data_IF_676193509194
#
_entry.id   IF_676193509194
#
_cell.length_a   1.000
_cell.length_b   1.000
_cell.length_c   1.000
_cell.angle_alpha   90.00
_cell.angle_beta   90.00
_cell.angle_gamma   90.00
#
_symmetry.space_group_name_H-M   'P 1'
#
loop_
_entity.id
_entity.type
_entity.pdbx_description
1 polymer ?
#
# COMPACT_ATOMS: atom_id res chain seq x y z
N UNK A 1 -20.68 0.86 12.50
CA UNK A 1 -19.66 1.42 13.40
C UNK A 1 -19.48 2.98 12.59
N UNK A 2 -19.86 3.89 14.05
CA UNK A 2 -19.84 5.51 13.54
C UNK A 2 -18.08 5.17 12.88
N UNK A 3 -17.86 5.76 11.50
CA UNK A 3 -16.97 6.15 10.72
C UNK A 3 -16.76 7.49 10.99
N UNK A 4 -15.41 7.89 10.86
CA UNK A 4 -14.94 9.50 10.59
C UNK A 4 -16.08 9.77 9.59
N UNK A 5 -16.05 11.32 9.24
CA UNK A 5 -16.69 12.08 8.59
C UNK A 5 -15.74 12.14 7.08
N UNK A 6 -15.95 12.17 5.87
CA UNK A 6 -15.41 12.44 4.99
C UNK A 6 -14.78 13.89 5.11
N UNK A 7 -13.91 14.39 5.06
CA UNK A 7 -13.82 16.08 5.27
C UNK A 7 -12.84 16.16 3.48
N UNK A 8 -12.40 15.43 2.79
CA UNK A 8 -11.79 15.99 1.71
C UNK A 8 -11.70 14.74 0.08
N UNK A 9 -11.20 14.99 -0.66
CA UNK A 9 -11.42 14.57 -1.32
C UNK A 9 -9.88 14.86 -2.22
N UNK A 10 -8.56 13.66 -2.29
CA UNK A 10 -7.00 14.16 -3.46
C UNK A 10 -8.16 13.48 -4.49
N UNK A 11 -7.49 14.38 -5.35
CA UNK A 11 -7.55 13.93 -7.03
C UNK A 11 -6.30 13.95 -7.69
N UNK A 12 -6.13 12.89 -8.59
CA UNK A 12 -4.54 13.43 -9.77
C UNK A 12 -4.95 13.76 -10.65
N UNK A 13 -6.18 14.58 -10.92
CA UNK A 13 -6.68 14.92 -12.59
C UNK A 13 -7.18 16.55 -11.83
N UNK A 14 -6.64 17.46 -12.92
CA UNK A 14 -7.69 18.66 -12.79
C UNK A 14 -8.87 18.62 -12.95
N UNK A 15 -9.70 19.54 -12.90
CA UNK A 15 -10.92 19.76 -12.84
C UNK A 15 -12.09 19.47 -13.90
N UNK A 16 -12.48 18.40 -13.92
CA UNK A 16 -13.39 18.32 -15.29
C UNK A 16 -14.08 19.01 -16.04
N UNK A 17 -13.94 18.99 -17.64
CA UNK A 17 -14.68 20.07 -18.08
C UNK A 17 -16.36 19.28 -19.10
N UNK A 18 -16.60 19.28 -18.19
CA UNK A 18 -18.22 18.92 -18.44
C UNK A 18 -17.37 16.87 -18.49
N UNK A 19 -18.11 16.44 -19.51
CA UNK A 19 -17.84 14.47 -19.37
C UNK A 19 -16.34 14.60 -19.62
N UNK A 20 -15.23 15.18 -20.36
CA UNK A 20 -14.07 15.06 -19.86
C UNK A 20 -13.25 15.12 -19.09
N UNK A 21 -12.88 13.95 -18.87
CA UNK A 21 -11.88 13.84 -17.73
C UNK A 21 -10.69 15.16 -17.59
N UNK A 22 -10.55 15.40 -16.19
CA UNK A 22 -9.60 16.88 -16.21
C UNK A 22 -8.35 16.38 -16.61
N UNK A 23 -7.31 17.28 -16.87
CA UNK A 23 -5.86 17.08 -17.19
C UNK A 23 -5.36 16.02 -16.35
N UNK A 24 -4.64 15.55 -16.56
CA UNK A 24 -3.78 14.71 -15.55
C UNK A 24 -2.35 15.86 -15.04
N UNK A 25 -1.96 15.40 -13.51
CA UNK A 25 -1.36 16.74 -13.23
C UNK A 25 -0.29 16.17 -12.33
N UNK A 26 0.66 16.77 -11.72
CA UNK A 26 2.07 16.33 -11.23
C UNK A 26 1.95 16.33 -10.00
N UNK A 27 1.04 17.02 -9.61
CA UNK A 27 0.48 17.34 -7.49
C UNK A 27 -0.81 16.76 -7.89
N UNK A 28 -0.96 16.53 -6.24
CA UNK A 28 -2.66 16.33 -5.67
C UNK A 28 -3.32 17.31 -5.55
N UNK A 29 -4.54 17.31 -6.00
CA UNK A 29 -5.23 18.34 -6.15
C UNK A 29 -5.98 17.70 -4.52
N UNK A 30 -6.44 18.54 -4.06
CA UNK A 30 -7.28 18.37 -2.69
C UNK A 30 -8.49 19.53 -3.31
N UNK A 31 -9.62 19.03 -2.24
CA UNK A 31 -11.02 19.30 -2.61
C UNK A 31 -12.02 18.90 -1.33
N UNK A 32 -13.03 19.93 -0.91
CA UNK A 32 -13.69 19.64 0.20
C UNK A 32 -14.93 20.60 -0.15
N UNK A 33 -15.88 19.96 1.03
CA UNK A 33 -16.84 20.96 0.70
C UNK A 33 -16.86 22.02 1.91
N UNK A 34 -15.73 22.07 2.73
CA UNK A 34 -15.36 22.82 3.42
C UNK A 34 -14.38 23.57 3.12
N UNK A 35 -14.72 25.22 2.52
CA UNK A 35 -13.57 25.79 2.82
C UNK A 35 -11.84 26.18 3.37
N UNK A 36 -12.58 26.06 5.08
CA UNK A 36 -11.46 25.71 5.97
C UNK A 36 -10.90 24.79 5.78
N UNK A 37 -11.15 23.72 5.53
CA UNK A 37 -9.96 22.05 5.38
C UNK A 37 -9.59 22.75 4.35
N UNK A 38 -9.84 23.27 2.82
CA UNK A 38 -9.05 23.39 1.70
C UNK A 38 -7.56 23.97 2.16
N UNK A 39 -8.08 25.88 2.87
CA UNK A 39 -7.24 26.68 3.59
C UNK A 39 -6.57 25.76 4.35
N UNK A 40 -6.69 24.82 5.20
CA UNK A 40 -5.77 24.09 6.02
C UNK A 40 -4.90 23.37 5.44
N UNK A 41 -5.30 22.49 4.71
CA UNK A 41 -4.33 21.78 3.19
C UNK A 41 -3.61 22.49 2.38
N UNK A 42 -4.16 23.45 2.19
CA UNK A 42 -2.86 24.37 1.16
C UNK A 42 -2.30 25.46 2.48
N UNK A 43 -2.17 25.22 3.50
CA UNK A 43 -0.96 25.96 4.39
C UNK A 43 -0.06 24.76 4.84
N UNK A 44 -0.63 23.37 4.89
CA UNK A 44 0.33 22.54 5.45
C UNK A 44 0.90 21.96 3.90
N UNK A 45 0.43 22.02 3.00
CA UNK A 45 1.10 21.35 1.85
C UNK A 45 1.27 22.52 0.64
N UNK A 46 0.99 23.35 0.86
CA UNK A 46 1.13 24.36 -0.24
C UNK A 46 -0.01 24.29 -1.47
N UNK A 47 -0.22 25.16 -2.10
CA UNK A 47 -0.77 25.03 -3.98
C UNK A 47 -0.71 23.90 -4.86
N UNK A 48 0.71 23.14 -4.92
CA UNK A 48 1.20 21.91 -5.90
C UNK A 48 2.03 20.91 -4.81
N UNK A 49 1.06 19.88 -4.26
CA UNK A 49 2.02 19.27 -3.49
C UNK A 49 1.96 18.31 -3.98
N UNK A 50 3.58 17.44 -4.33
CA UNK A 50 3.50 15.65 -4.96
C UNK A 50 3.86 15.25 -4.08
N UNK A 51 3.77 15.46 -2.41
CA UNK A 51 3.69 14.39 -1.37
C UNK A 51 2.81 14.79 -0.49
N UNK A 52 1.97 13.66 0.39
CA UNK A 52 1.26 13.83 1.39
C UNK A 52 0.90 13.03 2.30
N UNK A 53 1.48 13.52 3.44
CA UNK A 53 1.13 12.48 4.88
C UNK A 53 0.16 11.86 4.93
N UNK A 54 0.19 10.50 4.58
CA UNK A 54 -0.77 10.02 5.56
C UNK A 54 -1.03 8.88 6.83
N UNK A 55 -2.08 8.88 6.82
CA UNK A 55 -2.33 7.43 8.05
C UNK A 55 -3.48 6.11 7.39
N UNK A 56 -3.46 4.87 7.72
CA UNK A 56 -4.31 4.27 7.69
C UNK A 56 -5.46 4.54 9.04
N UNK A 57 -6.32 4.75 8.58
CA UNK A 57 -7.66 4.81 9.57
C UNK A 57 -7.85 3.35 10.59
N UNK A 58 -7.91 2.29 9.43
CA UNK A 58 -8.43 0.72 9.92
C UNK A 58 -7.27 0.10 10.01
N UNK A 59 -7.47 -1.18 10.51
CA UNK A 59 -6.51 -2.01 10.72
C UNK A 59 -6.76 -2.78 9.60
N UNK A 60 -7.63 -3.39 8.63
CA UNK A 60 -7.27 -4.37 7.40
C UNK A 60 -7.54 -3.39 5.93
N UNK A 61 -7.19 -4.40 5.33
CA UNK A 61 -7.09 -3.78 3.88
C UNK A 61 -8.56 -3.60 3.45
N UNK A 62 -9.17 -4.02 3.28
CA UNK A 62 -10.86 -4.12 3.28
C UNK A 62 -11.33 -2.94 3.23
N UNK A 63 -11.01 -2.46 4.96
CA UNK A 63 -11.64 -1.38 5.49
C UNK A 63 -11.03 -0.62 4.66
N UNK A 64 -9.78 0.20 4.78
CA UNK A 64 -8.50 1.42 4.12
C UNK A 64 -8.67 1.45 2.14
N UNK A 65 -9.04 -0.11 2.10
CA UNK A 65 -8.86 0.32 0.36
C UNK A 65 -10.09 -0.83 -0.77
N UNK A 66 -10.97 0.37 -0.94
CA UNK A 66 -12.02 -0.45 -1.48
C UNK A 66 -11.76 -0.26 -3.09
N UNK A 67 -12.08 -1.69 -3.41
CA UNK A 67 -11.58 -1.99 -4.74
C UNK A 67 -12.55 -2.80 -6.00
N UNK A 68 -13.12 -1.83 -6.67
CA UNK A 68 -14.55 -2.23 -7.55
C UNK A 68 -14.75 -2.33 -8.96
N UNK A 69 -15.33 -3.39 -9.45
CA UNK A 69 -15.32 -2.74 -11.34
C UNK A 69 -17.16 -1.59 -10.93
N UNK A 70 -17.31 -1.05 -11.24
CA UNK A 70 -18.55 -0.05 -11.39
C UNK A 70 -18.86 0.28 -12.72
N UNK A 71 -19.90 0.08 -13.23
CA UNK A 71 -20.49 0.49 -14.31
C UNK A 71 -21.42 1.80 -14.38
N UNK A 72 -21.11 3.14 -14.82
CA UNK A 72 -21.99 4.19 -14.45
C UNK A 72 -22.38 4.72 -15.74
N UNK A 73 -23.91 5.06 -15.58
CA UNK A 73 -24.22 5.85 -16.66
C UNK A 73 -24.81 7.69 -16.66
N UNK A 74 -25.42 7.85 -17.76
CA UNK A 74 -26.00 9.48 -16.89
C UNK A 74 -26.79 9.25 -15.57
N UNK A 75 -27.45 8.21 -15.49
CA UNK A 75 -28.51 8.47 -14.41
C UNK A 75 -27.92 7.60 -13.53
N UNK A 76 -26.49 7.48 -13.23
CA UNK A 76 -25.86 6.96 -11.83
C UNK A 76 -25.09 5.76 -11.71
N UNK A 77 -24.98 5.15 -10.83
CA UNK A 77 -24.65 3.69 -10.52
C UNK A 77 -25.64 2.74 -11.48
N UNK A 78 -24.88 1.82 -12.59
CA UNK A 78 -25.47 0.62 -12.73
C UNK A 78 -25.34 -0.66 -11.94
N UNK A 79 -24.20 -1.02 -11.45
CA UNK A 79 -23.88 -1.92 -11.08
C UNK A 79 -22.61 -1.95 -10.45
N UNK A 80 -21.99 -2.83 -9.47
CA UNK A 80 -20.75 -2.58 -8.77
C UNK A 80 -20.43 -4.37 -8.48
N UNK A 81 -19.10 -4.63 -9.26
CA UNK A 81 -19.32 -5.89 -8.96
C UNK A 81 -17.60 -5.88 -8.71
N UNK A 82 -17.19 -7.75 -8.39
CA UNK A 82 -16.14 -8.03 -7.58
C UNK A 82 -15.26 -8.39 -9.01
N UNK A 83 -15.75 -8.26 -10.43
CA UNK A 83 -14.86 -8.94 -11.61
C UNK A 83 -16.28 -9.96 -11.80
N UNK A 84 -16.70 -11.14 -10.79
CA UNK A 84 -17.46 -11.97 -11.41
C UNK A 84 -19.14 -11.89 -10.75
N UNK A 85 -19.08 -11.34 -9.87
CA UNK A 85 -20.53 -11.37 -9.25
C UNK A 85 -20.90 -9.57 -8.91
N UNK A 86 -21.97 -9.42 -9.33
CA UNK A 86 -22.06 -7.90 -8.76
C UNK A 86 -22.94 -8.52 -7.51
N UNK A 87 -22.51 -7.35 -6.49
CA UNK A 87 -23.28 -7.08 -5.02
C UNK A 87 -23.67 -5.66 -4.99
N UNK A 88 -23.88 -5.11 -6.03
CA UNK A 88 -24.68 -4.05 -6.11
C UNK A 88 -25.55 -3.67 -7.46
N UNK A 89 -26.80 -3.54 -7.73
CA UNK A 89 -27.28 -3.47 -9.02
C UNK A 89 -28.58 -2.68 -8.98
N UNK A 90 -28.52 -1.84 -9.97
CA UNK A 90 -30.14 -1.34 -10.60
C UNK A 90 -31.03 -2.23 -11.58
N UNK A 91 -31.89 -2.06 -10.77
CA UNK A 91 -32.99 -2.92 -11.40
C UNK A 91 -33.52 -1.93 -12.90
N UNK A 92 -34.60 -2.73 -13.29
CA UNK A 92 -35.46 -2.43 -14.53
C UNK A 92 -36.57 -1.23 -14.25
N UNK A 93 -36.56 -0.99 -12.39
CA UNK A 93 -37.73 0.00 -12.35
C UNK A 93 -36.72 1.23 -11.49
N UNK A 94 -35.21 0.70 -11.83
CA UNK A 94 -34.43 1.95 -11.12
C UNK A 94 -33.88 1.90 -9.75
N UNK A 95 -34.41 0.94 -9.31
CA UNK A 95 -34.66 0.31 -7.31
C UNK A 95 -32.74 -0.52 -7.17
N UNK A 96 -32.28 0.14 -6.28
CA UNK A 96 -30.70 -0.44 -6.04
C UNK A 96 -30.97 -1.71 -5.51
N UNK A 97 -30.74 -3.47 -5.76
CA UNK A 97 -30.59 -4.42 -5.47
C UNK A 97 -29.34 -4.83 -4.97
N UNK A 98 -28.85 -5.76 -3.72
CA UNK A 98 -27.67 -6.34 -3.38
C UNK A 98 -27.41 -7.97 -3.55
N UNK A 99 -28.75 -8.21 -3.93
CA UNK A 99 -28.96 -10.13 -3.62
C UNK A 99 -27.82 -10.47 -4.94
N UNK A 100 -26.95 -10.83 -4.91
CA UNK A 100 -25.55 -11.42 -5.85
C UNK A 100 -26.10 -11.92 -7.33
N UNK A 101 -25.67 -11.29 -8.06
CA UNK A 101 -25.76 -11.78 -9.31
C UNK A 101 -24.61 -11.94 -10.07
N UNK A 102 -24.54 -12.49 -11.48
CA UNK A 102 -23.95 -13.02 -12.04
C UNK A 102 -23.19 -11.30 -13.27
N UNK A 103 -21.82 -10.79 -13.06
CA UNK A 103 -21.51 -9.65 -14.09
C UNK A 103 -21.98 -10.39 -15.15
N UNK A 104 -22.35 -9.04 -16.31
CA UNK A 104 -22.21 -9.35 -17.42
C UNK A 104 -21.18 -9.54 -18.31
N UNK A 105 -20.19 -9.04 -17.70
CA UNK A 105 -19.11 -8.78 -18.09
C UNK A 105 -17.86 -9.77 -17.84
N UNK A 106 -18.22 -10.20 -16.91
CA UNK A 106 -17.39 -11.95 -16.10
C UNK A 106 -16.47 -12.27 -17.53
N UNK A 107 -16.68 -12.86 -18.75
CA UNK A 107 -16.20 -13.40 -19.58
C UNK A 107 -15.84 -12.44 -20.63
N UNK A 108 -16.21 -11.05 -20.47
CA UNK A 108 -15.53 -10.68 -21.65
C UNK A 108 -15.19 -9.21 -21.12
N UNK A 109 -13.92 -9.11 -20.44
CA UNK A 109 -14.04 -7.61 -19.16
C UNK A 109 -12.89 -6.49 -19.79
N UNK A 110 -12.40 -6.80 -21.19
CA UNK A 110 -12.17 -5.57 -22.27
C UNK A 110 -13.23 -4.79 -22.92
N UNK A 111 -14.40 -5.55 -23.01
CA UNK A 111 -15.78 -5.00 -23.65
C UNK A 111 -15.39 -3.08 -23.14
N UNK A 112 -16.01 -2.32 -24.36
CA UNK A 112 -15.72 -0.93 -24.31
C UNK A 112 -16.81 -0.46 -22.88
N UNK A 113 -18.06 -1.13 -22.74
CA UNK A 113 -19.22 -1.36 -22.32
C UNK A 113 -18.96 -1.98 -20.86
N UNK A 114 -17.60 -2.95 -20.88
CA UNK A 114 -17.56 -3.51 -19.42
C UNK A 114 -17.42 -2.69 -18.05
N UNK A 115 -17.84 -3.14 -17.12
CA UNK A 115 -17.75 -2.41 -15.69
C UNK A 115 -16.12 -2.38 -15.68
N UNK A 116 -15.67 -0.44 -14.85
CA UNK A 116 -14.43 0.01 -14.86
C UNK A 116 -14.02 -0.17 -13.21
N UNK A 117 -12.63 -0.20 -13.35
CA UNK A 117 -11.71 -0.29 -12.32
C UNK A 117 -11.99 0.83 -11.42
N UNK A 118 -12.35 0.71 -9.74
CA UNK A 118 -12.22 1.92 -9.09
C UNK A 118 -12.08 1.48 -8.39
N UNK A 119 -10.69 2.20 -7.67
CA UNK A 119 -10.20 2.00 -6.07
C UNK A 119 -10.24 3.47 -5.32
N UNK A 120 -10.84 3.11 -4.03
CA UNK A 120 -10.83 4.32 -2.95
C UNK A 120 -10.38 3.79 -1.70
N UNK A 121 -8.68 4.97 -1.56
CA UNK A 121 -8.24 4.77 -0.32
C UNK A 121 -8.93 5.60 0.76
N UNK A 122 -9.13 5.37 1.69
CA UNK A 122 -9.50 5.62 3.07
C UNK A 122 -8.48 6.10 3.53
N UNK A 123 -7.91 7.53 3.97
CA UNK A 123 -6.44 7.93 4.55
C UNK A 123 -7.03 9.02 5.39
N UNK A 124 -6.08 9.10 6.68
CA UNK A 124 -6.04 10.66 7.41
C UNK A 124 -5.09 11.09 7.21
N UNK A 125 -5.13 12.37 6.80
CA UNK A 125 -4.08 13.94 6.78
C UNK A 125 -3.81 14.03 8.24
N UNK A 126 -2.85 13.99 8.81
CA UNK A 126 -2.36 14.10 9.82
C UNK A 126 -2.63 15.89 10.33
N UNK A 127 -2.37 16.69 9.45
CA UNK A 127 -1.47 18.34 9.63
C UNK A 127 -3.14 18.80 9.32
N UNK A 128 -4.38 17.90 8.48
CA UNK A 128 -5.53 18.33 8.94
C UNK A 128 -6.15 17.90 10.54
N UNK A 129 -5.80 16.84 10.89
CA UNK A 129 -6.29 16.48 12.20
C UNK A 129 -5.50 17.60 13.19
N UNK A 130 -4.75 18.11 13.13
CA UNK A 130 -3.93 18.82 14.07
C UNK A 130 -4.04 20.45 13.66
N UNK A 131 -4.93 20.50 12.73
CA UNK A 131 -6.10 21.85 12.19
C UNK A 131 -7.03 21.83 13.11
N UNK A 132 -7.48 20.66 13.52
CA UNK A 132 -8.97 20.76 14.30
C UNK A 132 -9.98 20.26 13.40
N UNK A 133 -9.42 19.51 12.00
CA UNK A 133 -10.63 19.16 11.46
C UNK A 133 -10.16 17.50 11.00
N UNK A 134 -11.36 17.02 12.00
CA UNK A 134 -11.10 15.95 12.33
C UNK A 134 -11.61 14.81 11.12
N UNK A 135 -11.62 14.41 10.61
CA UNK A 135 -12.01 12.98 9.31
C UNK A 135 -11.55 12.29 8.73
N UNK A 136 -11.91 11.60 7.16
CA UNK A 136 -11.56 11.03 6.51
C UNK A 136 -10.67 11.54 5.42
N UNK A 137 -10.17 11.44 4.59
CA UNK A 137 -10.06 11.87 3.57
C UNK A 137 -9.41 10.81 2.50
N UNK A 138 -10.51 10.90 1.10
CA UNK A 138 -10.66 9.82 -0.37
C UNK A 138 -9.87 10.10 -1.21
N UNK A 139 -8.67 9.14 -1.45
CA UNK A 139 -8.02 8.89 -2.61
C UNK A 139 -8.71 8.44 -3.60
N UNK A 140 -9.42 8.77 -4.67
CA UNK A 140 -9.83 7.73 -5.83
C UNK A 140 -9.09 7.62 -7.26
N UNK A 141 -8.69 6.62 -7.73
CA UNK A 141 -8.02 6.60 -8.79
C UNK A 141 -9.22 5.11 -10.09
N UNK A 142 -9.10 5.51 -10.80
CA UNK A 142 -9.70 4.51 -12.03
C UNK A 142 -8.24 3.84 -12.61
N UNK A 143 -7.07 4.07 -12.64
CA UNK A 143 -6.12 3.49 -13.46
C UNK A 143 -5.43 2.33 -12.62
N UNK A 144 -5.58 1.21 -13.90
CA UNK A 144 -5.34 -0.41 -13.37
C UNK A 144 -3.70 -0.12 -12.29
N UNK A 145 -2.73 0.23 -13.13
CA UNK A 145 -1.74 0.36 -12.57
C UNK A 145 -1.61 0.97 -10.86
N UNK A 146 -2.63 2.05 -10.69
CA UNK A 146 -2.16 2.91 -9.44
C UNK A 146 -3.27 1.48 -8.31
N UNK A 147 -4.10 1.39 -8.77
CA UNK A 147 -4.38 -0.03 -7.85
C UNK A 147 -3.83 -0.72 -7.49
N UNK A 148 -2.90 -1.66 -8.53
CA UNK A 148 -2.00 -2.82 -8.00
C UNK A 148 -0.91 -2.04 -7.49
N UNK A 149 -0.36 -1.04 -7.67
CA UNK A 149 0.52 -0.36 -6.63
C UNK A 149 0.26 0.12 -5.43
N UNK A 150 -0.98 0.02 -4.79
CA UNK A 150 -1.42 0.67 -4.19
C UNK A 150 -1.80 -0.29 -2.83
N UNK A 151 -1.95 -1.35 -3.95
CA UNK A 151 -2.47 -3.11 -3.40
C UNK A 151 -1.24 -3.99 -2.97
N UNK A 152 -0.25 -3.74 -3.85
CA UNK A 152 1.08 -4.19 -3.52
C UNK A 152 1.67 -3.77 -2.23
N UNK A 153 1.00 -2.29 -2.16
CA UNK A 153 2.23 -1.48 -0.65
C UNK A 153 1.45 -1.87 0.49
N UNK A 154 0.06 -2.17 0.56
CA UNK A 154 -0.69 -2.32 1.77
C UNK A 154 -0.32 -3.89 2.60
N UNK A 155 -0.65 -4.75 1.18
CA UNK A 155 -0.21 -6.43 1.60
C UNK A 155 1.48 -6.75 2.07
N UNK A 156 2.30 -5.64 1.22
CA UNK A 156 3.93 -5.71 1.76
C UNK A 156 3.78 -5.31 3.26
N UNK A 157 3.46 -4.23 3.46
CA UNK A 157 2.52 -3.71 4.85
C UNK A 157 1.96 -5.08 6.14
N UNK A 158 1.57 -5.19 5.84
CA UNK A 158 0.32 -6.10 6.91
C UNK A 158 1.33 -7.70 6.84
N UNK A 159 1.87 -7.90 6.10
CA UNK A 159 3.20 -8.83 6.29
C UNK A 159 4.24 -8.69 7.21
N UNK A 160 4.50 -7.01 7.07
CA UNK A 160 5.75 -6.48 8.09
C UNK A 160 5.09 -5.96 9.47
N UNK A 161 3.79 -6.11 9.41
CA UNK A 161 3.01 -5.25 10.88
C UNK A 161 2.23 -6.07 11.23
N UNK A 162 2.72 -6.89 12.31
CA UNK A 162 1.46 -8.08 13.26
C UNK A 162 0.39 -7.51 13.62
N UNK A 163 0.63 -6.13 13.90
CA UNK A 163 -0.40 -4.91 14.13
C UNK A 163 -1.67 -4.75 13.12
N UNK A 164 -1.38 -5.08 12.01
CA UNK A 164 -2.43 -4.74 10.89
C UNK A 164 -1.57 -3.08 10.60
N UNK A 165 -2.95 -2.21 9.67
CA UNK A 165 -2.49 -1.56 8.94
C UNK A 165 -2.53 0.20 9.47
N UNK A 166 -3.28 0.20 11.20
CA UNK A 166 -3.89 1.14 11.67
C UNK A 166 -2.57 2.19 12.43
N UNK A 167 -2.62 3.28 11.85
CA UNK A 167 -1.76 4.03 12.40
C UNK A 167 -0.48 3.91 11.71
N UNK A 168 -0.11 3.48 10.76
CA UNK A 168 1.06 3.05 9.95
C UNK A 168 1.18 4.14 9.20
N UNK A 169 2.36 5.05 9.23
CA UNK A 169 2.38 6.52 8.85
C UNK A 169 2.82 5.84 7.19
N UNK A 170 2.17 6.35 6.16
CA UNK A 170 2.26 6.14 4.85
C UNK A 170 2.98 8.18 4.18
N UNK A 171 3.29 7.98 2.83
CA UNK A 171 3.76 9.08 2.14
C UNK A 171 3.52 8.80 0.88
N UNK A 172 2.07 9.29 0.54
CA UNK A 172 1.05 9.38 -1.00
C UNK A 172 1.70 10.64 -1.98
N UNK A 173 2.47 9.80 -2.94
CA UNK A 173 3.30 10.13 -3.85
C UNK A 173 2.88 10.08 -5.03
N UNK A 174 3.23 11.59 -6.03
CA UNK A 174 2.65 11.89 -7.69
C UNK A 174 4.44 10.98 -8.12
N UNK A 175 3.94 10.29 -8.62
CA UNK A 175 5.78 9.63 -9.38
C UNK A 175 5.50 9.55 -11.05
N UNK A 176 6.70 10.32 -11.73
CA UNK A 176 6.39 9.87 -13.00
C UNK A 176 6.95 8.66 -13.82
N UNK A 177 6.22 7.93 -14.29
CA UNK A 177 6.48 6.17 -14.57
C UNK A 177 6.47 6.57 -16.41
N UNK A 178 7.36 6.16 -17.18
CA UNK A 178 7.24 5.21 -18.41
C UNK A 178 6.25 4.15 -18.39
N UNK A 179 4.80 4.11 -18.95
CA UNK A 179 3.86 3.20 -19.18
C UNK A 179 3.58 2.79 -20.65
N UNK A 180 3.34 1.67 -20.28
CA UNK A 180 3.33 1.16 -21.78
C UNK A 180 1.53 1.08 -22.02
N UNK A 181 1.52 1.88 -23.05
CA UNK A 181 -0.08 1.94 -23.81
C UNK A 181 0.19 1.33 -24.86
N UNK A 182 -1.89 0.82 -25.26
CA UNK A 182 -1.96 0.70 -26.88
C UNK A 182 -1.78 1.83 -27.67
N UNK A 183 -0.99 1.45 -28.91
CA UNK A 183 -0.57 2.79 -29.86
C UNK A 183 -2.10 2.34 -30.74
N UNK A 184 -1.36 2.98 -32.03
CA UNK A 184 -1.71 3.44 -33.22
C UNK A 184 -1.65 1.42 -34.01
N UNK A 185 -2.74 0.74 -34.63
CA UNK A 185 -2.87 -0.62 -35.16
C UNK A 185 -1.71 -1.57 -34.22
N UNK A 186 -2.35 -1.84 -33.11
CA UNK A 186 -2.15 -2.71 -31.74
C UNK A 186 -0.51 -2.97 -31.47
N UNK A 187 -0.05 -1.81 -31.29
CA UNK A 187 1.71 -1.46 -31.31
C UNK A 187 1.47 -0.79 -30.24
N UNK A 188 1.95 -1.58 -29.17
CA UNK A 188 2.96 -0.06 -27.88
C UNK A 188 3.09 0.42 -27.45
N UNK A 189 3.14 1.52 -27.21
CA UNK A 189 3.63 2.84 -27.10
C UNK A 189 4.04 3.43 -25.81
N UNK A 190 5.32 3.77 -25.48
CA UNK A 190 5.93 3.93 -23.85
C UNK A 190 5.57 5.62 -23.85
N UNK A 191 4.34 5.47 -23.18
CA UNK A 191 4.17 7.32 -22.65
C UNK A 191 4.47 7.49 -21.38
N UNK A 192 5.46 8.37 -20.89
CA UNK A 192 5.28 8.96 -19.61
C UNK A 192 3.50 9.68 -18.96
N UNK A 193 3.58 8.75 -17.70
CA UNK A 193 2.12 9.62 -17.03
C UNK A 193 2.86 9.52 -15.38
N UNK A 194 1.96 9.86 -14.68
CA UNK A 194 2.54 10.06 -13.02
C UNK A 194 0.88 9.43 -12.32
N UNK A 195 1.87 8.79 -12.08
CA UNK A 195 0.99 7.45 -11.13
C UNK A 195 0.72 7.90 -9.42
N UNK A 196 0.39 7.19 -8.94
CA UNK A 196 0.17 7.13 -7.40
C UNK A 196 1.34 6.20 -6.85
N UNK A 197 2.00 6.69 -5.96
CA UNK A 197 2.81 5.51 -5.14
C UNK A 197 2.20 5.82 -3.51
N UNK A 198 2.83 4.85 -3.14
CA UNK A 198 2.14 4.90 -1.49
C UNK A 198 3.20 4.11 -0.73
N UNK A 199 4.24 4.53 -0.40
CA UNK A 199 5.02 4.11 0.48
C UNK A 199 5.18 4.80 2.21
N UNK A 200 5.61 3.29 2.71
CA UNK A 200 5.59 3.38 4.42
C UNK A 200 6.82 4.50 4.62
N UNK A 201 6.35 5.08 5.91
CA UNK A 201 7.37 6.54 5.46
C UNK A 201 8.52 5.92 6.43
N UNK A 202 9.86 6.94 6.02
CA UNK A 202 11.00 6.01 6.19
C UNK A 202 11.22 5.91 8.06
N UNK A 203 10.25 7.06 8.49
CA UNK A 203 10.52 7.08 10.03
C UNK A 203 10.49 5.90 10.58
N UNK A 204 8.94 4.85 9.99
CA UNK A 204 8.54 3.84 10.65
C UNK A 204 9.57 2.78 9.92
N UNK A 205 9.48 2.48 9.08
CA UNK A 205 10.49 1.58 8.41
C UNK A 205 12.26 1.52 9.02
N UNK A 206 12.54 2.40 9.79
CA UNK A 206 13.34 3.16 10.65
C UNK A 206 13.42 2.33 11.95
N UNK A 207 12.37 2.78 12.47
CA UNK A 207 11.63 2.03 13.77
C UNK A 207 11.63 0.69 13.86
N UNK A 208 10.77 0.01 12.78
CA UNK A 208 10.84 -1.28 12.31
C UNK A 208 12.29 -2.26 12.14
N UNK A 209 13.52 -1.31 11.41
CA UNK A 209 14.48 -1.79 11.29
C UNK A 209 15.28 -1.85 12.39
N UNK A 210 14.91 -0.83 13.81
CA UNK A 210 15.68 -0.58 15.18
C UNK A 210 15.42 -1.92 16.06
N UNK A 211 14.46 -2.10 15.84
CA UNK A 211 12.93 -3.15 17.01
C UNK A 211 13.50 -4.48 16.03
N UNK A 212 13.85 -4.94 14.69
CA UNK A 212 14.37 -5.77 14.35
C UNK A 212 15.73 -6.40 15.02
N UNK A 213 16.48 -5.27 14.53
CA UNK A 213 17.87 -5.88 15.29
C UNK A 213 17.94 -5.72 16.46
N UNK A 214 17.26 -4.92 17.50
CA UNK A 214 17.16 -5.42 18.59
C UNK A 214 16.10 -6.57 18.85
N UNK A 215 15.68 -7.86 18.36
CA UNK A 215 14.77 -8.72 18.40
C UNK A 215 16.06 -9.94 18.13
N UNK A 216 17.16 -9.47 16.85
CA UNK A 216 18.00 -10.61 16.52
C UNK A 216 19.22 -10.44 17.75
N UNK A 217 19.46 -9.14 18.10
CA UNK A 217 20.48 -8.91 19.54
C UNK A 217 19.45 -9.38 20.40
N UNK A 218 18.46 -9.47 20.86
CA UNK A 218 18.15 -10.44 22.02
C UNK A 218 17.93 -12.23 21.92
N UNK A 219 17.96 -12.27 20.57
CA UNK A 219 18.38 -13.86 20.27
C UNK A 219 20.03 -14.28 20.30
N UNK A 220 20.26 -13.53 19.97
CA UNK A 220 21.97 -13.40 20.51
C UNK A 220 22.46 -13.48 21.67
N UNK A 221 21.68 -12.82 22.43
CA UNK A 221 22.16 -12.99 23.44
C UNK A 221 21.43 -13.57 24.62
N UNK A 222 20.66 -15.01 24.19
CA UNK A 222 19.94 -16.54 24.87
C UNK A 222 21.45 -17.40 24.79
N UNK A 223 21.99 -17.54 26.12
CA UNK A 223 23.03 -18.51 26.38
C UNK A 223 22.30 -19.73 25.51
N UNK A 224 23.14 -20.61 24.82
CA UNK A 224 22.58 -22.16 24.34
C UNK A 224 22.35 -22.49 25.96
N UNK A 225 21.50 -23.38 25.52
CA UNK A 225 21.23 -24.31 26.74
C UNK A 225 22.09 -25.09 27.18
N UNK A 226 22.51 -25.43 28.11
CA UNK A 226 23.56 -25.99 28.70
C UNK A 226 23.45 -27.52 28.17
N UNK A 227 24.72 -28.27 27.51
CA UNK A 227 24.45 -29.67 27.04
C UNK A 227 23.98 -30.42 28.14
N UNK A 228 22.43 -31.44 27.63
CA UNK A 228 22.37 -32.43 28.60
C UNK A 228 23.84 -33.30 29.17
N UNK A 229 24.05 -33.06 30.39
CA UNK A 229 24.84 -33.58 30.84
C UNK A 229 26.01 -33.26 31.95
N UNK A 230 25.95 -31.52 32.27
CA UNK A 230 25.99 -30.81 33.01
C UNK A 230 25.70 -30.73 34.57
N UNK A 231 26.23 -31.18 34.97
CA UNK A 231 26.11 -30.91 36.87
C UNK A 231 26.80 -29.62 37.02
N UNK A 232 25.47 -28.35 37.55
CA UNK A 232 26.02 -27.68 38.51
C UNK A 232 25.72 -27.26 39.79
N UNK A 233 27.57 -26.93 40.73
CA UNK A 233 27.10 -26.93 41.92
C UNK A 233 26.10 -25.95 42.94
N UNK A 234 25.44 -26.21 43.16
CA UNK A 234 24.28 -25.16 43.73
C UNK A 234 24.54 -23.90 44.86
N UNK A 235 25.77 -24.86 45.32
CA UNK A 235 26.67 -23.63 46.64
C UNK A 235 27.64 -22.97 45.91
N UNK A 236 28.56 -23.56 45.16
CA UNK A 236 29.30 -22.27 44.55
C UNK A 236 28.98 -21.61 42.85
N UNK A 237 28.12 -22.14 42.35
CA UNK A 237 27.67 -22.35 41.39
C UNK A 237 28.95 -22.53 40.11
N UNK A 238 29.75 -23.11 40.03
CA UNK A 238 30.83 -23.94 39.41
C UNK A 238 29.94 -24.45 38.74
N UNK A 239 30.82 -24.54 37.23
CA UNK A 239 30.30 -25.99 35.89
C UNK A 239 31.47 -26.66 35.90
N UNK A 240 30.88 -27.72 36.72
CA UNK A 240 32.35 -28.77 37.07
C UNK A 240 31.85 -29.51 35.51
N UNK A 241 33.51 -29.95 34.28
CA UNK A 241 33.36 -30.64 33.59
C UNK A 241 34.61 -31.77 33.59
N UNK A 242 34.20 -32.68 33.75
CA UNK A 242 35.65 -33.63 34.58
C UNK A 242 36.24 -34.23 33.10
N UNK A 243 36.33 -33.38 31.97
CA UNK A 243 37.30 -34.01 30.44
C UNK A 243 38.05 -32.58 29.74
N UNK A 244 38.20 -32.06 30.38
CA UNK A 244 39.34 -30.90 29.62
C UNK A 244 40.66 -30.57 30.06
N UNK A 245 41.77 -31.21 29.91
CA UNK A 245 42.91 -31.02 30.00
C UNK A 245 43.87 -29.45 29.52
N UNK A 246 43.79 -28.82 30.93
CA UNK A 246 44.56 -27.67 30.24
C UNK A 246 45.61 -27.51 29.55
N UNK A 247 45.53 -26.30 28.50
CA UNK A 247 46.54 -25.82 27.46
C UNK A 247 46.22 -24.36 27.36
N UNK A 248 46.89 -23.21 27.73
CA UNK A 248 47.64 -22.11 27.49
C UNK A 248 46.16 -21.21 26.52
N UNK A 249 46.35 -19.98 26.83
CA UNK A 249 45.83 -18.74 25.53
C UNK A 249 47.21 -18.57 24.61
N UNK A 250 47.14 -18.23 23.35
CA UNK A 250 46.87 -16.08 23.26
C UNK A 250 45.94 -15.75 22.53
N UNK A 251 45.37 -14.88 22.28
CA UNK A 251 45.77 -13.40 22.44
C UNK A 251 45.32 -12.69 20.77
N UNK A 252 44.83 -11.46 21.24
CA UNK A 252 44.88 -10.49 19.76
C UNK A 252 43.23 -10.27 19.41
N UNK A 253 42.58 -9.63 18.84
CA UNK A 253 42.92 -7.66 18.91
C UNK A 253 41.81 -7.69 18.38
N UNK A 254 41.26 -6.00 18.56
CA UNK A 254 39.97 -5.56 18.07
C UNK A 254 40.37 -4.22 17.03
N UNK A 255 39.92 -4.70 15.74
CA UNK A 255 40.11 -3.64 14.94
C UNK A 255 38.89 -2.69 14.81
N UNK A 256 39.00 -1.38 15.33
CA UNK A 256 38.03 -0.66 14.65
C UNK A 256 38.35 0.22 13.61
N UNK A 257 37.70 0.07 12.21
CA UNK A 257 37.26 0.88 11.17
C UNK A 257 35.77 1.05 11.11
N UNK A 258 35.18 2.20 11.55
CA UNK A 258 34.08 3.03 10.97
C UNK A 258 34.70 3.91 10.26
N UNK A 259 34.13 3.52 8.63
CA UNK A 259 34.21 5.19 7.85
C UNK A 259 32.72 5.36 7.52
N UNK A 260 31.98 6.54 7.95
CA UNK A 260 31.12 7.01 7.74
C UNK A 260 31.12 7.32 6.25
N UNK A 261 29.97 6.92 5.26
CA UNK A 261 30.07 7.74 4.18
C UNK A 261 28.43 7.87 3.64
N UNK A 262 28.93 9.44 3.54
CA UNK A 262 27.85 10.81 3.11
C UNK A 262 26.83 9.74 2.43
N UNK A 263 25.62 9.96 2.75
CA UNK A 263 24.06 10.28 2.32
C UNK A 263 24.11 11.17 1.42
N UNK A 264 24.42 11.47 0.06
CA UNK A 264 24.02 11.86 -0.62
C UNK A 264 22.95 11.46 -1.83
N UNK A 265 21.73 12.01 -2.17
CA UNK A 265 21.29 11.76 -3.68
C UNK A 265 20.79 10.39 -3.67
N UNK A 266 19.57 10.20 -3.19
CA UNK A 266 18.81 8.93 -3.69
C UNK A 266 17.65 9.46 -4.55
N UNK A 267 17.99 9.43 -6.08
CA UNK A 267 17.11 9.71 -7.03
C UNK A 267 16.33 8.36 -6.99
N UNK A 268 15.08 8.80 -6.17
CA UNK A 268 13.93 7.10 -6.07
C UNK A 268 13.46 7.40 -7.36
N UNK A 269 14.12 7.12 -8.71
CA UNK A 269 13.05 6.46 -9.48
C UNK A 269 12.34 4.95 -8.80
N UNK A 270 11.80 4.94 -7.87
CA UNK A 270 10.28 4.07 -7.76
C UNK A 270 9.97 2.84 -9.04
N UNK A 271 10.57 1.63 -8.66
CA UNK A 271 10.78 1.00 -9.67
C UNK A 271 9.42 0.48 -10.42
N UNK A 272 8.78 1.22 -11.02
CA UNK A 272 7.59 0.33 -11.53
C UNK A 272 7.14 0.19 -12.44
N UNK A 273 8.47 -0.42 -12.99
CA UNK A 273 8.67 -1.68 -14.13
C UNK A 273 8.12 -2.91 -13.88
N UNK A 274 7.98 -3.37 -12.67
CA UNK A 274 7.18 -4.07 -12.37
C UNK A 274 5.44 -4.09 -12.67
N UNK A 275 4.64 -3.22 -12.29
CA UNK A 275 3.84 -3.23 -12.75
C UNK A 275 3.24 -2.97 -14.45
N UNK A 276 4.60 -3.04 -15.28
CA UNK A 276 4.62 -3.65 -16.49
C UNK A 276 5.22 -4.54 -17.48
N UNK A 277 5.66 -5.72 -16.12
CA UNK A 277 6.22 -6.52 -16.52
C UNK A 277 5.13 -7.67 -16.17
N UNK A 278 4.87 -8.43 -17.08
CA UNK A 278 3.66 -9.82 -17.04
C UNK A 278 4.46 -11.25 -15.71
N UNK A 279 6.02 -11.04 -15.67
CA UNK A 279 6.55 -11.81 -14.82
C UNK A 279 6.47 -11.76 -13.77
N UNK A 280 6.85 -10.23 -13.28
CA UNK A 280 6.66 -9.43 -11.77
C UNK A 280 5.08 -9.94 -11.49
N UNK A 281 4.26 -9.37 -12.13
CA UNK A 281 3.28 -9.50 -11.73
C UNK A 281 2.64 -11.00 -11.44
N UNK A 282 2.84 -11.69 -12.41
CA UNK A 282 2.38 -13.45 -12.10
C UNK A 282 3.09 -14.01 -10.60
N UNK A 283 4.82 -13.15 -10.23
CA UNK A 283 4.89 -13.51 -9.14
C UNK A 283 4.18 -13.62 -8.39
N UNK A 284 3.95 -11.92 -7.96
CA UNK A 284 3.26 -10.86 -7.06
C UNK A 284 1.97 -11.91 -6.89
N UNK A 285 0.90 -12.25 -8.05
CA UNK A 285 0.04 -12.72 -7.82
C UNK A 285 -0.09 -14.33 -7.62
N UNK A 286 0.91 -15.10 -7.53
CA UNK A 286 1.23 -16.37 -6.47
C UNK A 286 1.61 -15.69 -5.18
N UNK A 287 1.72 -14.90 -4.76
CA UNK A 287 2.04 -14.37 -3.69
C UNK A 287 0.97 -13.96 -2.97
N UNK A 288 0.52 -13.12 -3.47
CA UNK A 288 -1.22 -13.12 -2.84
C UNK A 288 -1.90 -14.55 -2.22
N UNK A 289 -1.82 -15.34 -3.24
CA UNK A 289 -2.74 -16.80 -3.37
C UNK A 289 -1.66 -17.22 -1.70
N UNK A 290 -0.45 -17.11 -1.36
CA UNK A 290 0.33 -17.77 -0.65
C UNK A 290 -0.51 -17.12 0.89
N UNK A 291 -0.51 -15.73 1.29
CA UNK A 291 -0.93 -14.60 1.97
C UNK A 291 -2.25 -15.24 2.54
N UNK A 292 -2.90 -15.89 1.94
CA UNK A 292 -4.48 -16.51 1.87
C UNK A 292 -5.49 -15.62 2.37
N UNK A 293 -4.56 -14.42 2.22
CA UNK A 293 -5.59 -13.23 2.24
C UNK A 293 -7.16 -13.23 1.55
N UNK A 294 -8.32 -13.08 1.64
CA UNK A 294 -9.33 -13.33 0.57
C UNK A 294 -9.55 -12.10 0.23
N UNK A 295 -9.07 -12.18 -0.73
CA UNK A 295 -9.26 -10.35 -1.67
C UNK A 295 -10.53 -11.21 -2.32
N UNK A 296 -11.38 -10.31 -1.92
CA UNK A 296 -13.11 -10.13 -2.56
C UNK A 296 -12.62 -9.26 -3.98
N UNK A 297 -11.75 -9.11 -4.11
CA UNK A 297 -11.71 -8.24 -5.57
C UNK A 297 -11.28 -8.81 -6.88
N UNK A 298 -11.14 -8.24 -8.20
CA UNK A 298 -11.37 -8.61 -9.08
C UNK A 298 -9.37 -8.48 -9.32
N UNK A 299 -8.49 -8.06 -8.30
CA UNK A 299 -7.56 -7.76 -8.53
C UNK A 299 -6.55 -8.99 -9.13
N UNK A 300 -6.95 -10.04 -8.24
CA UNK A 300 -6.44 -11.32 -8.52
C UNK A 300 -6.09 -11.66 -9.86
N UNK A 301 -7.65 -11.63 -10.44
CA UNK A 301 -7.78 -11.95 -11.45
C UNK A 301 -7.32 -11.06 -12.54
N UNK A 302 -6.73 -9.67 -12.40
CA UNK A 302 -6.50 -8.32 -13.17
C UNK A 302 -4.71 -8.74 -13.15
N UNK A 303 -3.98 -9.35 -12.30
CA UNK A 303 -2.95 -9.82 -12.13
C UNK A 303 -2.74 -11.14 -13.33
N UNK A 304 -3.25 -11.99 -13.52
CA UNK A 304 -3.27 -12.80 -14.53
C UNK A 304 -3.08 -14.49 -13.65
N UNK A 305 -3.84 -14.50 -12.14
CA UNK A 305 -3.77 -15.49 -11.42
C UNK A 305 -5.24 -16.03 -11.51
N UNK A 306 -5.83 -16.94 -12.68
CA UNK A 306 -6.79 -17.62 -12.66
C UNK A 306 -6.00 -19.19 -13.45
#
# INVERSE_FOLDING_TARGET
MPSFPRIGKLGKGGERQGNRPGRELEHWRFTSAQAEVEAAFEAAYGEKPYVVNVFLPYGKLEENWLTWKEKWAAGGLVHRCDGQTMHLWRDERGKYRQEPKPCPYADNPNDKDACKEVGRLIVVVPELWEAGHVGFVTMETHSLNDVLNIHASLLRMLEESPAGLRGVPFLLRRVPAMISTPGEGSKRVRREKWLVALEPAARWSRLQLKAAEAAAMRNERALPAPEPGVTIDAVTGEVINDDVPWDDAPGGEVDASGTEADASGAEVDADFDWVNDPAKKKAFAAEIKALGVKDPSWITAALGVM
#
